data_IF_596683206761
#
_entry.id   IF_596683206761
#
_cell.length_a   1.000
_cell.length_b   1.000
_cell.length_c   1.000
_cell.angle_alpha   90.00
_cell.angle_beta   90.00
_cell.angle_gamma   90.00
#
_symmetry.space_group_name_H-M   'P 1'
#
loop_
_entity.id
_entity.type
_entity.pdbx_description
1 polymer ?
#
# COMPACT_ATOMS: atom_id res chain seq x y z
N UNK A 1 24.82 -22.04 34.71
CA UNK A 1 26.42 -21.64 33.73
C UNK A 1 25.27 -20.74 32.67
N UNK A 2 24.43 -21.70 31.85
CA UNK A 2 23.39 -21.16 31.11
C UNK A 2 22.80 -20.19 31.80
N UNK A 3 22.10 -20.46 33.31
CA UNK A 3 20.92 -18.81 33.52
C UNK A 3 22.22 -17.83 33.47
N UNK A 4 22.86 -17.83 34.03
CA UNK A 4 23.62 -16.45 34.18
C UNK A 4 24.40 -15.63 32.91
N UNK A 5 24.31 -16.54 31.93
CA UNK A 5 24.61 -16.00 30.42
C UNK A 5 23.40 -15.52 29.76
N UNK A 6 22.34 -16.56 30.29
CA UNK A 6 21.26 -15.81 29.76
C UNK A 6 20.50 -14.91 30.23
N UNK A 7 20.84 -14.42 31.75
CA UNK A 7 20.35 -13.01 31.79
C UNK A 7 21.59 -11.86 31.55
N UNK A 8 22.86 -12.59 31.39
CA UNK A 8 23.56 -11.56 30.71
C UNK A 8 23.77 -11.19 29.41
N UNK A 9 22.77 -11.61 28.66
CA UNK A 9 22.72 -11.74 27.03
C UNK A 9 21.16 -10.69 27.27
N UNK A 10 20.03 -11.18 27.92
CA UNK A 10 18.98 -10.23 27.72
C UNK A 10 19.16 -8.81 28.52
N UNK A 11 20.16 -8.50 29.57
CA UNK A 11 20.34 -7.59 29.68
C UNK A 11 21.57 -6.57 28.72
N UNK A 12 22.01 -7.30 27.87
CA UNK A 12 22.92 -6.77 26.66
C UNK A 12 21.80 -6.75 25.98
N UNK A 13 21.31 -7.53 25.35
CA UNK A 13 20.05 -6.71 24.59
C UNK A 13 18.95 -5.59 24.67
N UNK A 14 17.99 -5.45 25.65
CA UNK A 14 17.31 -4.79 26.23
C UNK A 14 18.61 -3.73 26.70
N UNK A 15 20.17 -3.44 26.61
CA UNK A 15 20.36 -1.78 26.58
C UNK A 15 20.61 -1.39 25.46
N UNK A 16 20.96 -2.62 24.32
CA UNK A 16 21.24 -1.94 23.41
C UNK A 16 19.97 -1.85 22.37
N UNK A 17 18.52 -2.49 22.28
CA UNK A 17 17.67 -1.97 22.18
C UNK A 17 16.71 -0.50 22.63
N UNK A 18 17.28 -0.16 24.25
CA UNK A 18 17.20 1.08 24.18
C UNK A 18 17.92 2.41 23.72
N UNK A 19 18.77 1.74 23.62
CA UNK A 19 19.55 3.27 23.23
C UNK A 19 19.60 3.22 21.41
N UNK A 20 18.93 2.62 20.80
CA UNK A 20 18.74 2.62 19.58
C UNK A 20 17.10 4.04 19.42
N UNK A 21 17.52 4.46 17.75
CA UNK A 21 16.48 5.54 17.80
C UNK A 21 15.63 5.02 17.21
N UNK A 22 14.32 5.79 17.31
CA UNK A 22 12.56 5.32 17.27
C UNK A 22 12.82 4.59 16.27
N UNK A 23 13.12 5.16 14.84
CA UNK A 23 13.18 4.55 13.40
C UNK A 23 14.09 3.41 13.38
N UNK A 24 15.41 3.78 14.23
CA UNK A 24 16.10 1.79 13.97
C UNK A 24 14.77 0.68 14.55
N UNK A 25 14.27 0.88 15.98
CA UNK A 25 13.46 0.18 16.46
C UNK A 25 12.34 -0.08 15.78
N UNK A 26 11.69 0.74 14.94
CA UNK A 26 10.58 0.61 13.81
C UNK A 26 10.86 -0.53 13.13
N UNK A 27 12.29 0.16 12.17
CA UNK A 27 12.94 -0.88 11.26
C UNK A 27 12.89 -2.19 11.86
N UNK A 28 13.68 -2.48 13.09
CA UNK A 28 14.04 -3.40 13.98
C UNK A 28 12.53 -4.94 13.93
N UNK A 29 11.63 -4.00 14.42
CA UNK A 29 10.44 -4.44 14.83
C UNK A 29 9.67 -5.21 13.47
N UNK A 30 9.84 -4.28 12.62
CA UNK A 30 8.83 -4.55 11.24
C UNK A 30 9.42 -5.19 10.14
N UNK A 31 11.19 -4.66 10.16
CA UNK A 31 11.99 -5.57 9.15
C UNK A 31 12.94 -6.82 9.61
N UNK A 32 12.53 -7.19 10.55
CA UNK A 32 13.57 -7.99 11.24
C UNK A 32 12.21 -9.41 11.51
N UNK A 33 11.03 -8.85 12.03
CA UNK A 33 10.25 -9.35 12.35
C UNK A 33 9.69 -9.84 10.81
N UNK A 34 9.34 -9.19 9.73
CA UNK A 34 8.95 -9.66 8.60
C UNK A 34 9.84 -10.59 7.98
N UNK A 35 11.34 -10.77 8.05
CA UNK A 35 12.06 -11.35 7.77
C UNK A 35 12.33 -12.92 8.14
N UNK A 36 11.42 -12.80 9.33
CA UNK A 36 11.65 -14.22 10.06
C UNK A 36 10.23 -14.78 9.63
N UNK A 37 9.65 -14.51 9.43
CA UNK A 37 7.58 -14.35 8.54
C UNK A 37 7.94 -15.06 7.11
N UNK A 38 8.52 -14.34 6.67
CA UNK A 38 9.61 -14.59 5.24
C UNK A 38 10.15 -16.21 5.36
N UNK A 39 10.80 -16.48 6.59
CA UNK A 39 11.30 -17.59 6.93
C UNK A 39 10.68 -18.69 7.06
N UNK A 40 9.61 -18.34 7.59
CA UNK A 40 8.79 -19.41 8.26
C UNK A 40 7.74 -20.28 7.61
N UNK A 41 7.55 -19.39 6.52
CA UNK A 41 6.35 -19.37 5.51
C UNK A 41 6.67 -19.15 3.59
N UNK A 42 7.68 -18.92 3.51
CA UNK A 42 8.74 -19.40 1.80
C UNK A 42 7.77 -18.03 1.16
N UNK A 43 6.75 -17.61 1.59
CA UNK A 43 5.97 -16.98 0.78
C UNK A 43 6.06 -15.60 1.11
N UNK A 44 6.18 -14.69 0.42
CA UNK A 44 5.87 -13.40 0.45
C UNK A 44 4.37 -13.13 0.49
N UNK A 45 3.45 -13.84 -0.16
CA UNK A 45 2.11 -13.61 -0.60
C UNK A 45 1.44 -14.89 -0.34
N UNK A 46 0.35 -14.53 0.44
CA UNK A 46 -0.04 -15.42 1.76
C UNK A 46 -1.76 -15.81 0.64
N UNK A 47 -1.87 -15.03 -0.64
CA UNK A 47 -3.05 -15.19 -1.02
C UNK A 47 -3.47 -16.15 -2.02
N UNK A 48 -2.31 -16.37 -2.83
CA UNK A 48 -2.10 -17.18 -3.93
C UNK A 48 -1.67 -18.71 -3.84
N UNK A 49 -2.42 -19.81 -3.96
CA UNK A 49 -1.62 -21.02 -4.22
C UNK A 49 -1.16 -21.21 -5.36
N UNK A 50 -0.15 -20.09 -5.76
CA UNK A 50 0.35 -20.01 -6.65
C UNK A 50 1.90 -20.71 -6.36
N UNK A 51 2.54 -21.17 -7.63
CA UNK A 51 4.15 -21.66 -7.66
C UNK A 51 4.77 -20.55 -6.94
N UNK A 52 5.88 -20.78 -5.86
CA UNK A 52 6.86 -19.74 -5.45
C UNK A 52 7.71 -18.92 -6.50
N UNK A 53 7.74 -17.85 -5.64
CA UNK A 53 7.57 -16.56 -6.60
C UNK A 53 9.21 -16.30 -7.30
N UNK A 54 10.04 -17.20 -7.24
CA UNK A 54 10.96 -17.07 -7.47
C UNK A 54 11.50 -18.34 -8.29
N UNK A 55 10.51 -19.06 -9.03
CA UNK A 55 10.53 -20.16 -9.68
C UNK A 55 10.97 -19.95 -11.15
N UNK A 56 11.17 -18.84 -11.86
CA UNK A 56 11.30 -17.94 -13.26
C UNK A 56 13.01 -17.93 -13.25
N UNK A 57 13.74 -17.99 -11.86
CA UNK A 57 14.67 -17.26 -11.45
C UNK A 57 15.97 -18.60 -11.31
N UNK A 58 17.22 -18.22 -11.26
CA UNK A 58 18.10 -19.27 -11.38
C UNK A 58 17.95 -19.88 -10.12
N UNK A 59 18.29 -21.27 -10.15
CA UNK A 59 18.26 -21.94 -8.28
C UNK A 59 19.27 -21.17 -7.34
N UNK A 60 18.67 -21.13 -6.35
CA UNK A 60 19.28 -20.16 -5.02
C UNK A 60 18.94 -18.77 -5.03
N UNK A 61 18.05 -17.99 -6.33
CA UNK A 61 17.36 -16.96 -5.78
C UNK A 61 16.93 -16.85 -4.49
N UNK A 62 16.12 -17.67 -4.31
CA UNK A 62 14.74 -17.67 -2.89
C UNK A 62 15.89 -17.25 -2.00
N UNK A 63 17.20 -18.21 -1.87
CA UNK A 63 17.91 -18.45 -0.84
C UNK A 63 18.70 -17.18 -1.01
N UNK A 64 18.84 -16.52 -2.18
CA UNK A 64 19.43 -15.19 -1.95
C UNK A 64 18.77 -13.37 -1.64
N UNK A 65 17.55 -13.59 -1.77
CA UNK A 65 16.32 -12.54 -1.56
C UNK A 65 16.45 -12.36 -0.35
N UNK A 66 16.11 -14.27 0.64
CA UNK A 66 15.87 -14.29 1.67
C UNK A 66 17.05 -13.61 2.35
N UNK A 67 18.57 -13.89 2.51
CA UNK A 67 19.29 -13.16 2.94
C UNK A 67 19.93 -11.86 2.57
N UNK A 68 19.96 -11.69 1.65
CA UNK A 68 19.27 -9.70 1.16
C UNK A 68 18.47 -9.16 2.28
N UNK A 69 16.91 -9.68 2.23
CA UNK A 69 16.14 -9.54 3.14
C UNK A 69 16.52 -8.92 4.31
N UNK A 70 17.38 -9.92 5.25
CA UNK A 70 17.75 -10.59 6.53
C UNK A 70 18.83 -9.42 6.62
N UNK A 71 19.82 -9.28 5.68
CA UNK A 71 20.71 -8.65 6.15
C UNK A 71 20.72 -6.92 5.69
N UNK A 72 19.74 -6.72 5.14
CA UNK A 72 19.35 -5.13 5.43
C UNK A 72 18.71 -5.33 6.61
N UNK A 73 17.76 -5.99 6.99
CA UNK A 73 16.66 -5.90 8.04
C UNK A 73 17.61 -5.70 9.30
N UNK A 74 18.84 -6.72 9.69
CA UNK A 74 19.56 -6.48 10.96
C UNK A 74 20.48 -4.96 10.68
N UNK A 75 21.38 -4.85 9.63
CA UNK A 75 22.11 -4.19 8.95
C UNK A 75 22.00 -2.58 9.53
N UNK A 76 20.59 -2.55 9.60
CA UNK A 76 19.61 -0.88 9.65
C UNK A 76 20.32 -0.33 11.37
N UNK A 77 19.51 -1.35 12.28
CA UNK A 77 19.57 -1.21 13.65
C UNK A 77 20.85 -1.78 14.43
N UNK A 78 21.58 -2.11 13.44
CA UNK A 78 23.01 -2.36 14.06
C UNK A 78 24.08 -1.51 13.36
N UNK A 79 24.17 -1.05 12.37
CA UNK A 79 24.42 0.28 12.09
C UNK A 79 24.13 1.63 13.07
N UNK A 80 22.93 1.92 13.69
CA UNK A 80 22.54 2.69 14.80
C UNK A 80 23.16 2.73 15.50
N UNK A 81 23.11 1.72 15.88
CA UNK A 81 23.61 1.15 17.67
C UNK A 81 25.14 1.55 17.65
N UNK A 82 25.89 1.01 16.67
CA UNK A 82 27.23 1.07 16.46
C UNK A 82 27.60 2.66 16.04
N UNK A 83 27.20 3.30 15.27
CA UNK A 83 27.85 4.69 14.55
C UNK A 83 27.58 5.69 15.56
N UNK A 84 27.40 5.92 16.72
CA UNK A 84 27.06 6.66 17.64
C UNK A 84 26.87 7.98 17.03
N UNK A 85 26.04 8.49 16.13
CA UNK A 85 25.43 9.25 15.34
C UNK A 85 26.14 9.63 13.66
N UNK A 86 27.13 9.17 13.51
CA UNK A 86 27.94 9.23 11.86
C UNK A 86 26.22 8.26 11.01
N UNK A 87 25.50 7.85 11.63
CA UNK A 87 24.57 7.54 10.60
C UNK A 87 23.74 8.33 10.02
N UNK A 88 23.91 8.97 9.32
CA UNK A 88 23.17 10.25 9.07
C UNK A 88 21.76 10.11 8.25
N UNK A 89 20.92 10.95 8.20
CA UNK A 89 19.58 11.20 7.97
C UNK A 89 19.33 10.47 5.94
N UNK A 90 20.51 11.01 5.36
CA UNK A 90 20.59 10.53 4.36
C UNK A 90 20.81 9.11 3.77
N UNK A 91 21.64 8.29 4.91
CA UNK A 91 22.28 7.18 5.17
C UNK A 91 21.04 6.05 5.65
N UNK A 92 20.60 6.45 6.20
CA UNK A 92 19.28 5.53 6.60
C UNK A 92 17.91 5.83 5.23
N UNK A 93 17.53 6.72 4.70
CA UNK A 93 16.68 7.35 4.06
C UNK A 93 17.24 6.06 2.90
N UNK A 94 18.66 5.68 2.47
CA UNK A 94 19.16 5.34 1.47
C UNK A 94 18.28 3.78 1.62
N UNK A 95 18.95 3.40 3.23
CA UNK A 95 19.08 2.09 3.54
C UNK A 95 17.79 1.69 3.75
N UNK A 96 16.83 2.62 4.15
CA UNK A 96 15.36 2.12 4.33
C UNK A 96 14.48 2.25 2.80
N UNK A 97 15.42 2.80 2.09
CA UNK A 97 15.05 2.82 0.21
C UNK A 97 15.29 1.19 -0.10
N UNK A 98 16.74 0.86 0.31
CA UNK A 98 17.23 -0.55 -0.21
C UNK A 98 16.01 -1.78 0.27
N UNK A 99 15.66 -1.36 1.56
CA UNK A 99 14.73 -2.43 2.14
C UNK A 99 13.02 -2.63 0.85
N UNK A 100 12.72 -1.18 0.92
CA UNK A 100 11.70 -1.12 0.47
C UNK A 100 11.85 -1.81 -0.87
N UNK A 101 12.91 -1.42 -1.32
CA UNK A 101 12.76 -1.93 -2.64
C UNK A 101 12.92 -3.73 -2.91
N UNK A 102 13.58 -4.55 -1.66
CA UNK A 102 14.39 -5.35 -1.53
C UNK A 102 12.60 -6.39 -1.18
N UNK A 103 11.87 -5.58 -0.20
CA UNK A 103 10.82 -6.43 0.60
C UNK A 103 9.59 -6.21 -0.13
N UNK A 104 9.59 -5.31 -0.89
CA UNK A 104 8.13 -4.78 -1.82
C UNK A 104 8.49 -5.08 -3.32
N UNK A 105 9.30 -3.63 -3.80
CA UNK A 105 9.35 -3.17 -5.42
C UNK A 105 9.38 -4.58 -5.70
N UNK A 106 10.85 -5.07 -5.82
CA UNK A 106 11.01 -6.02 -6.46
C UNK A 106 10.24 -7.36 -6.00
N UNK A 107 9.68 -7.57 -5.17
CA UNK A 107 8.86 -8.86 -5.32
C UNK A 107 7.36 -8.61 -5.87
N UNK A 108 6.84 -7.33 -6.07
CA UNK A 108 5.93 -6.94 -6.92
C UNK A 108 5.93 -7.00 -8.48
N UNK A 109 7.54 -6.34 -9.20
CA UNK A 109 7.90 -6.59 -10.66
C UNK A 109 8.03 -8.33 -10.76
N UNK A 110 8.72 -9.21 -9.91
CA UNK A 110 8.72 -10.05 -10.24
C UNK A 110 7.09 -11.47 -10.15
N UNK A 111 6.42 -10.96 -9.47
CA UNK A 111 4.73 -11.13 -9.28
C UNK A 111 3.68 -10.50 -10.92
N UNK A 112 4.45 -9.03 -11.39
CA UNK A 112 3.76 -8.82 -12.90
C UNK A 112 4.92 -9.78 -14.02
N UNK A 113 5.98 -10.10 -13.76
CA UNK A 113 6.48 -10.85 -14.86
C UNK A 113 6.24 -11.86 -14.78
N UNK A 114 5.83 -12.64 -13.82
CA UNK A 114 5.26 -14.00 -13.48
C UNK A 114 3.72 -14.16 -14.46
N UNK A 115 3.06 -12.89 -13.63
CA UNK A 115 1.94 -13.05 -14.53
C UNK A 115 1.92 -12.94 -16.11
N UNK A 116 2.90 -12.20 -16.16
CA UNK A 116 3.22 -11.52 -17.87
C UNK A 116 3.53 -12.74 -18.64
N UNK A 117 4.24 -13.71 -18.10
CA UNK A 117 4.86 -14.83 -18.55
C UNK A 117 3.91 -16.22 -18.92
N UNK A 118 2.83 -16.16 -17.39
CA UNK A 118 2.45 -17.13 -17.23
C UNK A 118 0.84 -16.98 -17.59
N UNK A 119 -0.39 -16.85 -16.57
CA UNK A 119 -1.19 -17.23 -17.25
C UNK A 119 -2.16 -15.54 -16.53
N UNK A 120 -3.33 -14.89 -17.38
CA UNK A 120 -3.48 -13.24 -16.78
C UNK A 120 -4.32 -13.49 -15.32
N UNK A 121 -4.65 -14.36 -15.06
CA UNK A 121 -5.82 -14.75 -13.47
C UNK A 121 -4.09 -15.35 -11.93
N UNK A 122 -2.90 -15.20 -12.50
CA UNK A 122 -2.23 -15.84 -11.77
C UNK A 122 -1.36 -14.50 -11.18
N UNK A 123 -0.71 -14.83 -9.80
CA UNK A 123 0.35 -13.81 -9.31
C UNK A 123 -0.45 -11.75 -9.08
N UNK A 124 -1.56 -11.85 -9.15
CA UNK A 124 -3.14 -10.80 -9.05
C UNK A 124 -3.55 -10.89 -7.86
N UNK A 125 -4.76 -10.21 -7.31
CA UNK A 125 -5.23 -10.17 -6.61
C UNK A 125 -6.57 -10.31 -7.05
N UNK A 126 -7.56 -11.17 -6.74
CA UNK A 126 -9.19 -10.72 -7.26
C UNK A 126 -9.46 -9.31 -7.55
N UNK A 127 -9.89 -8.41 -6.77
CA UNK A 127 -9.92 -7.34 -6.87
C UNK A 127 -9.13 -5.88 -7.79
N UNK A 128 -8.23 -6.55 -7.84
CA UNK A 128 -7.59 -5.83 -9.69
C UNK A 128 -7.73 -6.94 -10.61
N UNK A 129 -7.71 -7.79 -10.73
CA UNK A 129 -7.87 -8.40 -12.06
C UNK A 129 -9.98 -7.89 -12.49
N UNK A 130 -10.35 -7.73 -11.56
CA UNK A 130 -12.03 -7.48 -11.35
C UNK A 130 -12.12 -5.46 -12.18
N UNK A 131 -10.55 -4.77 -11.16
CA UNK A 131 -11.00 -3.82 -12.21
C UNK A 131 -10.31 -3.59 -13.64
N UNK A 132 -9.31 -4.49 -13.95
CA UNK A 132 -9.00 -4.55 -14.90
C UNK A 132 -10.21 -5.00 -16.10
N UNK A 133 -10.57 -6.07 -15.88
CA UNK A 133 -12.01 -6.75 -16.35
C UNK A 133 -12.55 -6.02 -17.03
N UNK A 134 -13.53 -5.31 -15.64
CA UNK A 134 -14.57 -3.76 -15.45
C UNK A 134 -14.02 -2.66 -16.50
N UNK A 135 -13.17 -2.54 -16.18
CA UNK A 135 -12.64 -1.30 -17.82
C UNK A 135 -12.64 -1.52 -18.92
N UNK A 136 -12.24 -2.95 -18.93
CA UNK A 136 -12.30 -3.57 -20.54
C UNK A 136 -13.89 -3.86 -20.82
N UNK A 137 -14.78 -4.13 -19.84
CA UNK A 137 -16.10 -4.07 -20.30
C UNK A 137 -16.38 -2.74 -20.82
N UNK A 138 -16.24 -1.57 -20.04
CA UNK A 138 -17.06 -0.21 -20.14
C UNK A 138 -16.29 -0.11 -21.67
N UNK A 139 -14.96 -0.33 -22.19
CA UNK A 139 -14.64 0.10 -23.09
C UNK A 139 -15.21 -0.77 -24.46
N UNK A 140 -15.28 -1.27 -24.30
CA UNK A 140 -16.41 -2.41 -25.35
C UNK A 140 -17.58 -1.72 -25.19
N UNK A 141 -18.24 -0.71 -24.93
CA UNK A 141 -19.48 -0.27 -24.36
C UNK A 141 -20.29 -0.66 -23.44
N UNK A 142 -19.88 -1.93 -22.30
CA UNK A 142 -20.39 -2.83 -21.72
C UNK A 142 -20.83 -2.00 -20.34
N UNK A 143 -22.34 -2.14 -19.45
CA UNK A 143 -22.05 -1.63 -18.26
C UNK A 143 -21.64 -2.53 -17.85
N UNK A 144 -20.61 -2.33 -16.91
CA UNK A 144 -19.82 -3.50 -15.95
C UNK A 144 -20.55 -4.04 -14.94
N UNK A 145 -21.31 -3.28 -14.41
CA UNK A 145 -22.24 -3.74 -13.18
C UNK A 145 -23.69 -4.31 -13.98
N UNK A 146 -23.70 -4.37 -15.10
CA UNK A 146 -25.12 -5.75 -15.86
C UNK A 146 -24.21 -6.79 -16.05
N UNK A 147 -23.47 -6.77 -16.82
CA UNK A 147 -22.30 -7.80 -17.99
C UNK A 147 -21.48 -8.28 -16.58
N UNK A 148 -21.69 -10.19 -16.76
CA UNK A 148 -20.85 -10.97 -16.34
C UNK A 148 -19.96 -10.75 -16.79
N UNK A 149 -18.89 -12.01 -15.76
CA UNK A 149 -17.21 -11.93 -16.13
C UNK A 149 -16.86 -13.47 -16.61
N UNK A 150 -17.61 -13.82 -16.83
CA UNK A 150 -17.17 -15.61 -17.28
C UNK A 150 -16.54 -15.69 -18.60
N UNK A 151 -16.57 -14.82 -19.48
CA UNK A 151 -15.74 -14.65 -20.68
C UNK A 151 -14.31 -14.27 -20.17
N UNK A 152 -14.21 -14.10 -19.06
CA UNK A 152 -12.66 -13.13 -18.93
C UNK A 152 -11.88 -14.11 -18.17
N UNK A 153 -10.30 -13.74 -17.74
CA UNK A 153 -9.52 -14.48 -16.85
C UNK A 153 -9.94 -14.74 -15.18
N UNK A 154 -11.15 -13.58 -14.85
CA UNK A 154 -11.69 -13.85 -13.58
C UNK A 154 -12.42 -14.95 -13.09
N UNK A 155 -12.67 -16.08 -14.40
CA UNK A 155 -13.69 -17.13 -14.48
C UNK A 155 -12.47 -18.35 -14.18
N UNK A 156 -11.23 -18.18 -13.97
CA UNK A 156 -10.27 -19.30 -13.87
C UNK A 156 -9.54 -18.62 -12.19
N UNK A 157 -10.16 -17.58 -11.60
CA UNK A 157 -9.18 -17.31 -10.00
C UNK A 157 -9.74 -18.37 -9.04
N UNK A 158 -9.26 -19.13 -8.54
CA UNK A 158 -9.02 -20.09 -7.42
C UNK A 158 -10.39 -19.56 -6.08
N UNK A 159 -11.36 -19.58 -6.84
CA UNK A 159 -12.52 -19.07 -5.61
C UNK A 159 -13.92 -20.23 -6.03
N UNK A 160 -14.18 -20.78 -4.73
CA UNK A 160 -15.78 -21.89 -5.12
C UNK A 160 -16.48 -20.84 -5.01
N UNK A 161 -17.49 -21.06 -6.01
CA UNK A 161 -19.22 -20.13 -5.73
C UNK A 161 -18.56 -18.66 -6.28
N UNK A 162 -17.69 -18.13 -6.85
CA UNK A 162 -16.99 -16.84 -6.64
C UNK A 162 -18.29 -15.66 -7.24
N UNK A 163 -18.85 -15.07 -6.54
CA UNK A 163 -19.36 -14.00 -6.85
C UNK A 163 -19.10 -12.78 -7.34
N UNK A 164 -18.17 -12.29 -7.51
CA UNK A 164 -17.57 -11.85 -8.25
C UNK A 164 -17.11 -11.23 -10.00
N UNK A 165 -17.87 -13.23 -10.25
CA UNK A 165 -18.26 -13.25 -12.01
C UNK A 165 -19.33 -12.42 -12.01
N UNK A 166 -20.48 -12.40 -11.10
CA UNK A 166 -21.40 -11.84 -11.23
C UNK A 166 -21.64 -10.32 -11.03
N UNK A 167 -21.40 -10.10 -10.36
CA UNK A 167 -21.12 -8.77 -9.38
C UNK A 167 -19.36 -7.88 -9.34
N UNK A 168 -19.73 -6.38 -9.25
CA UNK A 168 -18.47 -5.79 -9.45
C UNK A 168 -18.60 -5.39 -7.97
N UNK A 169 -17.81 -5.17 -7.34
CA UNK A 169 -17.88 -5.05 -5.78
C UNK A 169 -16.73 -3.46 -5.74
N UNK A 170 -16.41 -2.93 -6.66
CA UNK A 170 -16.08 -1.11 -6.85
C UNK A 170 -16.81 -0.35 -7.05
N UNK A 171 -16.59 0.49 -6.68
CA UNK A 171 -17.42 1.88 -7.52
C UNK A 171 -17.00 2.28 -9.20
N UNK A 172 -17.51 3.39 -9.57
CA UNK A 172 -17.40 3.62 -11.05
C UNK A 172 -15.38 4.06 -10.53
N UNK A 173 -15.49 4.67 -9.67
CA UNK A 173 -14.29 5.12 -9.99
C UNK A 173 -12.40 4.45 -10.44
N UNK A 174 -12.92 3.02 -9.58
CA UNK A 174 -11.66 2.16 -9.84
C UNK A 174 -11.37 1.89 -11.13
N UNK A 175 -12.17 1.71 -11.57
CA UNK A 175 -12.55 1.07 -13.33
C UNK A 175 -12.81 2.49 -14.46
N UNK A 176 -12.75 3.30 -14.03
CA UNK A 176 -12.68 4.93 -14.65
C UNK A 176 -11.63 5.11 -14.54
N UNK A 177 -10.66 5.22 -13.47
CA UNK A 177 -9.27 5.88 -13.83
C UNK A 177 -8.49 4.44 -14.28
N UNK A 178 -8.55 3.57 -14.01
CA UNK A 178 -8.09 2.50 -15.09
C UNK A 178 -7.96 2.45 -16.12
N UNK A 179 -8.84 2.56 -16.89
CA UNK A 179 -9.80 2.81 -18.23
C UNK A 179 -8.73 3.40 -19.15
N UNK A 180 -8.53 4.71 -19.47
CA UNK A 180 -7.30 5.22 -20.19
C UNK A 180 -6.28 4.68 -20.61
N UNK A 181 -5.65 4.01 -18.84
CA UNK A 181 -4.42 3.13 -19.40
C UNK A 181 -5.12 1.56 -19.73
N UNK A 182 -5.91 0.86 -19.90
CA UNK A 182 -6.04 -0.71 -20.18
C UNK A 182 -6.19 -0.21 -21.89
N UNK A 183 -7.17 0.81 -22.30
CA UNK A 183 -7.42 1.29 -23.35
C UNK A 183 -5.62 1.48 -23.70
N UNK A 184 -4.81 2.52 -23.94
CA UNK A 184 -3.71 2.97 -24.21
C UNK A 184 -2.68 1.30 -24.46
N UNK A 185 -2.78 0.16 -22.90
CA UNK A 185 -2.31 -0.74 -23.21
C UNK A 185 -2.58 -1.74 -24.25
N UNK A 186 -3.98 -2.15 -23.98
CA UNK A 186 -4.30 -3.26 -25.00
C UNK A 186 -4.47 -2.36 -26.00
N UNK A 187 -4.60 -1.28 -26.63
CA UNK A 187 -4.34 -0.73 -27.86
C UNK A 187 -3.27 -0.74 -29.11
N UNK A 188 -2.11 -1.04 -27.82
CA UNK A 188 -0.88 -0.76 -28.25
C UNK A 188 -0.36 -2.76 -28.00
N UNK A 189 -1.29 -3.30 -27.41
CA UNK A 189 -0.60 -4.86 -27.59
C UNK A 189 -0.09 -5.44 -26.30
N UNK A 190 0.26 -4.47 -25.53
CA UNK A 190 0.78 -4.73 -24.12
C UNK A 190 0.03 -5.36 -23.48
N UNK A 191 0.34 -5.85 -22.16
CA UNK A 191 -0.29 -6.65 -21.14
C UNK A 191 -0.44 -5.31 -19.91
N UNK A 192 -2.00 -4.97 -19.54
CA UNK A 192 -1.90 -4.11 -18.47
C UNK A 192 -2.10 -4.81 -16.77
N UNK A 193 -1.14 -4.31 -16.05
CA UNK A 193 -1.34 -4.95 -14.83
C UNK A 193 -1.70 -3.56 -13.64
N UNK A 194 -2.78 -4.11 -12.95
CA UNK A 194 -3.09 -2.98 -11.99
C UNK A 194 -2.52 -2.57 -11.34
N UNK A 195 -1.14 -3.30 -10.88
CA UNK A 195 -0.14 -2.85 -10.04
C UNK A 195 0.61 -1.63 -10.14
N UNK A 196 0.76 -1.34 -11.83
CA UNK A 196 0.92 0.05 -12.14
C UNK A 196 0.25 1.16 -12.01
N UNK A 197 -0.84 1.07 -11.34
CA UNK A 197 -1.12 1.98 -10.73
C UNK A 197 -0.90 2.81 -9.22
N UNK A 198 -1.01 1.04 -8.79
CA UNK A 198 -0.76 0.47 -6.93
C UNK A 198 0.68 0.95 -6.58
N UNK A 199 1.22 0.37 -7.65
CA UNK A 199 2.99 0.57 -6.89
C UNK A 199 3.18 2.64 -6.47
N UNK A 200 2.89 2.70 -7.92
CA UNK A 200 3.01 4.43 -7.77
C UNK A 200 2.41 5.04 -6.69
N UNK A 201 1.02 4.75 -6.00
CA UNK A 201 0.24 5.16 -4.98
C UNK A 201 1.01 4.38 -3.35
N UNK A 202 1.81 3.72 -3.48
CA UNK A 202 2.36 2.96 -2.14
C UNK A 202 3.52 4.06 -2.10
N UNK A 203 4.37 4.49 -3.49
CA UNK A 203 5.63 5.27 -2.96
C UNK A 203 5.21 6.91 -2.82
N UNK A 204 3.44 7.07 -3.28
CA UNK A 204 2.92 8.39 -2.95
C UNK A 204 2.76 8.53 -1.10
N UNK A 205 2.31 7.45 -1.03
CA UNK A 205 2.00 7.45 0.12
C UNK A 205 3.11 7.66 1.60
N UNK A 206 4.37 7.07 0.76
CA UNK A 206 4.73 7.18 1.62
C UNK A 206 6.10 8.74 1.52
N UNK A 207 5.96 8.97 0.01
CA UNK A 207 6.60 10.49 -0.68
C UNK A 207 5.83 11.36 0.46
N UNK A 208 4.11 11.24 0.77
CA UNK A 208 3.36 12.28 1.78
C UNK A 208 3.98 12.26 3.04
N UNK A 209 4.33 11.22 3.74
CA UNK A 209 5.19 11.06 5.15
C UNK A 209 5.72 12.33 5.57
N UNK A 210 6.73 12.96 4.99
CA UNK A 210 6.94 14.10 5.57
C UNK A 210 6.43 15.30 5.85
N UNK A 211 5.27 15.36 4.88
CA UNK A 211 4.14 16.30 5.13
C UNK A 211 3.34 16.45 6.52
N UNK A 212 3.37 15.02 7.10
CA UNK A 212 2.09 14.69 8.15
C UNK A 212 3.00 14.67 9.56
N UNK A 213 4.14 14.41 9.28
CA UNK A 213 4.81 13.95 10.45
C UNK A 213 5.92 15.12 10.85
N UNK A 214 6.51 15.34 11.68
CA UNK A 214 7.20 16.24 12.11
C UNK A 214 8.44 15.65 12.51
N UNK A 215 10.06 15.92 12.30
CA UNK A 215 11.43 15.48 12.55
C UNK A 215 11.40 14.15 11.80
N UNK A 216 13.01 14.19 11.88
CA UNK A 216 13.82 13.05 10.76
C UNK A 216 13.53 11.59 11.32
N UNK A 217 13.85 11.46 12.61
CA UNK A 217 13.34 10.07 13.17
C UNK A 217 12.33 9.50 13.01
N UNK A 218 10.97 10.21 13.69
CA UNK A 218 9.63 10.05 13.36
C UNK A 218 8.82 10.02 11.92
N UNK A 219 9.52 10.58 11.16
CA UNK A 219 9.57 10.66 9.78
C UNK A 219 9.61 8.88 8.92
N UNK A 220 11.03 8.48 9.67
CA UNK A 220 11.76 7.31 9.03
C UNK A 220 10.80 6.47 9.44
N UNK A 221 10.60 6.10 11.34
CA UNK A 221 9.93 5.59 11.71
C UNK A 221 8.41 4.97 11.17
N UNK A 222 7.37 6.61 10.80
CA UNK A 222 6.09 6.40 10.48
C UNK A 222 6.71 5.53 8.95
N UNK A 223 7.56 6.05 8.05
CA UNK A 223 7.69 5.73 6.41
C UNK A 223 7.93 4.06 6.96
N UNK A 224 9.10 3.58 7.71
CA UNK A 224 8.78 1.99 7.90
C UNK A 224 8.35 1.23 8.13
N UNK A 225 6.93 1.34 9.21
CA UNK A 225 5.83 1.16 9.63
C UNK A 225 5.03 1.22 8.52
N UNK A 226 4.68 2.19 7.80
CA UNK A 226 3.57 2.02 6.48
C UNK A 226 4.40 0.97 5.66
N UNK A 227 5.31 1.42 5.38
CA UNK A 227 6.34 0.00 3.65
C UNK A 227 6.50 -1.32 4.60
N UNK A 228 6.73 -1.52 5.95
CA UNK A 228 7.34 -2.63 5.83
C UNK A 228 6.17 -3.45 7.24
N UNK A 229 4.90 -2.91 6.93
CA UNK A 229 3.87 -3.40 8.07
C UNK A 229 3.68 -5.09 7.31
N UNK A 230 3.70 -5.82 7.96
CA UNK A 230 3.62 -7.65 7.88
C UNK A 230 2.11 -7.30 7.08
N UNK A 231 1.27 -6.87 7.45
CA UNK A 231 0.03 -6.81 6.87
C UNK A 231 -0.34 -6.10 5.94
N UNK A 232 0.25 -5.13 5.00
CA UNK A 232 -0.16 -4.14 3.97
C UNK A 232 1.47 -4.40 2.98
N UNK A 233 2.48 -4.48 3.35
CA UNK A 233 3.39 -4.71 2.41
C UNK A 233 3.12 -6.06 1.68
N UNK A 234 2.79 -7.14 1.80
CA UNK A 234 2.74 -8.18 0.95
C UNK A 234 1.16 -8.15 0.08
N UNK A 235 0.20 -7.03 0.27
CA UNK A 235 -1.25 -6.43 -0.43
C UNK A 235 -0.33 -5.48 -1.66
N UNK A 236 0.73 -4.75 -1.60
CA UNK A 236 1.37 -4.64 -2.83
C UNK A 236 1.99 -5.36 -3.81
N UNK A 237 2.69 -6.48 -3.08
CA UNK A 237 3.03 -7.53 -4.04
C UNK A 237 1.63 -8.33 -4.71
N UNK A 238 0.41 -8.29 -3.97
CA UNK A 238 -0.56 -9.32 -4.67
C UNK A 238 -1.69 -8.00 -5.70
N UNK A 239 -1.56 -6.81 -5.09
CA UNK A 239 -1.62 -5.59 -5.81
C UNK A 239 -3.47 -5.35 -5.52
N UNK A 240 -3.38 -5.76 -4.25
CA UNK A 240 -4.69 -4.70 -3.35
C UNK A 240 -4.74 -2.88 -3.19
N UNK A 241 -5.89 -2.63 -3.38
CA UNK A 241 -5.82 -1.49 -3.77
C UNK A 241 -6.08 -0.49 -2.85
N UNK A 242 -5.44 -0.88 -1.17
CA UNK A 242 -5.18 -0.48 -0.10
C UNK A 242 -4.11 0.64 0.08
N UNK A 243 -3.19 0.73 -1.06
CA UNK A 243 -2.41 1.74 -1.27
C UNK A 243 -2.82 3.24 -1.94
N UNK A 244 -3.39 2.65 -2.82
CA UNK A 244 -4.65 3.61 -3.60
C UNK A 244 -5.30 3.88 -2.98
N UNK A 245 -6.29 3.34 -1.51
CA UNK A 245 -7.03 4.25 -0.52
C UNK A 245 -6.26 5.32 0.23
N UNK A 246 -5.01 4.60 0.85
CA UNK A 246 -4.30 5.95 1.71
C UNK A 246 -3.62 6.89 1.11
N UNK A 247 -2.80 6.48 -0.30
CA UNK A 247 -2.35 8.13 -1.05
C UNK A 247 -3.31 9.27 -0.87
N UNK A 248 -4.26 8.63 -0.93
CA UNK A 248 -5.98 9.63 -0.83
C UNK A 248 -6.12 10.40 0.32
N UNK A 249 -5.54 9.48 1.37
CA UNK A 249 -6.23 9.47 2.81
C UNK A 249 -4.69 10.57 3.48
N UNK A 250 -3.85 10.00 2.78
CA UNK A 250 -2.54 10.97 3.35
C UNK A 250 -2.27 12.27 2.42
N UNK A 251 -2.69 12.56 1.46
CA UNK A 251 -2.79 13.56 0.58
C UNK A 251 -4.35 14.48 1.19
N UNK A 252 -4.84 14.20 1.67
CA UNK A 252 -5.96 14.71 2.78
C UNK A 252 -5.90 15.12 4.00
N UNK A 253 -5.18 14.46 4.37
CA UNK A 253 -4.64 14.92 5.68
C UNK A 253 -3.80 15.89 5.55
N UNK A 254 -2.46 15.53 4.63
CA UNK A 254 -1.07 16.57 4.48
C UNK A 254 -1.81 17.93 3.91
N UNK A 255 -3.07 17.62 2.92
CA UNK A 255 -3.43 19.34 2.29
C UNK A 255 -4.24 20.02 3.54
N UNK A 256 -5.35 19.22 4.61
CA UNK A 256 -6.50 19.11 6.06
C UNK A 256 -4.84 20.13 6.67
N UNK A 257 -3.42 19.63 6.81
CA UNK A 257 -2.81 20.30 8.07
C UNK A 257 -1.94 22.04 7.09
N UNK A 258 -2.51 21.74 6.08
CA UNK A 258 -1.79 23.16 5.08
C UNK A 258 -3.34 24.18 4.87
N UNK A 259 -4.60 23.84 5.60
CA UNK A 259 -5.82 24.67 5.30
C UNK A 259 -6.27 24.56 3.68
N UNK A 260 -5.85 23.62 2.99
CA UNK A 260 -6.28 23.46 1.50
C UNK A 260 -7.57 22.47 1.81
N UNK A 261 -8.92 23.11 2.49
CA UNK A 261 -9.90 22.72 2.98
C UNK A 261 -10.53 21.57 1.84
N UNK A 262 -10.81 22.63 0.42
CA UNK A 262 -11.71 21.94 -0.68
C UNK A 262 -11.28 20.87 -1.28
N UNK A 263 -9.43 20.81 -1.68
CA UNK A 263 -8.53 19.91 -2.25
C UNK A 263 -8.31 18.80 -1.15
N UNK A 264 -8.43 18.42 0.29
CA UNK A 264 -8.36 17.58 1.14
C UNK A 264 -9.83 17.04 0.99
N UNK A 265 -11.05 17.81 1.07
CA UNK A 265 -12.04 17.03 0.99
C UNK A 265 -12.17 16.43 -0.16
N UNK A 266 -11.83 17.06 -1.64
CA UNK A 266 -11.60 16.14 -2.82
C UNK A 266 -11.05 14.53 -2.51
N UNK A 267 -10.06 14.93 -2.08
CA UNK A 267 -8.89 13.49 -1.57
C UNK A 267 -10.05 12.61 -0.23
N UNK A 268 -10.14 13.05 0.63
CA UNK A 268 -11.08 12.06 0.98
C UNK A 268 -11.95 11.88 0.30
N UNK A 269 -13.10 12.32 -0.62
CA UNK A 269 -13.94 11.63 -1.75
C UNK A 269 -13.42 10.73 -2.41
N UNK A 270 -12.21 11.02 -2.65
CA UNK A 270 -11.28 10.18 -3.79
C UNK A 270 -11.26 8.68 -3.14
N UNK A 271 -10.65 8.57 -1.90
CA UNK A 271 -10.73 7.14 -1.27
C UNK A 271 -11.83 6.54 -0.92
N UNK A 272 -12.50 7.42 -0.53
CA UNK A 272 -14.35 6.74 -0.44
C UNK A 272 -14.62 6.17 -1.76
N UNK A 273 -14.48 6.45 -3.09
CA UNK A 273 -14.77 6.55 -3.93
C UNK A 273 -13.99 5.37 -4.57
N UNK A 274 -12.89 4.81 -4.15
CA UNK A 274 -11.88 4.00 -4.48
C UNK A 274 -12.14 3.00 -3.35
N UNK A 275 -13.11 2.70 -2.42
CA UNK A 275 -13.37 1.75 -1.53
C UNK A 275 -14.13 2.43 -0.62
N UNK A 276 -15.54 1.70 -0.35
CA UNK A 276 -16.63 2.07 0.98
C UNK A 276 -16.18 2.20 2.47
N UNK A 277 -15.06 1.32 2.46
CA UNK A 277 -15.05 1.65 4.01
C UNK A 277 -13.82 3.12 4.34
N UNK A 278 -13.31 3.82 3.69
CA UNK A 278 -12.81 5.22 3.40
C UNK A 278 -13.41 6.14 3.38
N UNK A 279 -15.04 6.14 3.56
CA UNK A 279 -16.09 6.94 3.64
C UNK A 279 -16.45 7.35 5.27
N UNK A 280 -16.19 6.22 6.00
CA UNK A 280 -16.01 6.47 7.41
C UNK A 280 -15.24 7.92 7.58
N UNK A 281 -14.49 8.27 7.09
CA UNK A 281 -13.46 9.62 7.46
C UNK A 281 -14.52 10.66 7.37
N UNK A 282 -15.20 10.96 5.72
CA UNK A 282 -16.09 11.61 5.57
C UNK A 282 -16.59 12.32 7.07
N UNK A 283 -17.85 11.87 8.14
CA UNK A 283 -17.93 12.22 8.70
C UNK A 283 -17.05 13.17 9.93
N UNK A 284 -16.35 12.73 9.52
CA UNK A 284 -14.62 13.38 11.07
C UNK A 284 -14.37 14.58 10.34
N UNK A 285 -14.08 14.47 8.81
CA UNK A 285 -13.56 15.44 8.32
C UNK A 285 -14.66 16.82 8.25
N UNK A 286 -15.66 16.08 8.20
CA UNK A 286 -16.93 17.69 8.41
C UNK A 286 -17.26 18.37 9.78
N UNK A 287 -17.21 17.29 10.66
CA UNK A 287 -16.98 17.74 12.48
C UNK A 287 -15.76 18.80 12.46
N UNK A 288 -14.61 18.05 11.90
CA UNK A 288 -13.49 19.35 12.14
C UNK A 288 -13.46 20.64 11.19
N UNK A 289 -14.25 20.48 9.98
CA UNK A 289 -14.47 21.38 9.11
C UNK A 289 -15.13 22.66 9.97
N UNK A 290 -16.25 22.05 10.47
CA UNK A 290 -17.33 22.93 11.55
C UNK A 290 -16.74 23.45 12.67
N UNK A 291 -16.16 22.20 13.29
CA UNK A 291 -15.67 23.05 14.63
C UNK A 291 -14.44 23.52 14.58
N UNK A 292 -13.53 22.93 13.58
CA UNK A 292 -12.65 24.58 13.30
C UNK A 292 -13.00 25.95 13.14
N UNK A 293 -14.14 26.34 12.89
CA UNK A 293 -14.78 27.91 12.95
C UNK A 293 -15.55 28.35 13.83
N UNK A 294 -16.03 27.32 15.02
CA UNK A 294 -16.79 27.30 16.04
C UNK A 294 -18.02 28.12 16.14
N UNK A 295 -18.80 27.27 14.88
CA UNK A 295 -20.42 28.49 14.63
C UNK A 295 -21.68 28.34 15.76
N UNK A 296 -21.71 29.88 15.36
CA UNK A 296 -22.88 29.74 16.59
C UNK A 296 -24.16 29.73 15.78
N UNK A 297 -24.27 29.94 14.50
CA UNK A 297 -25.62 29.43 13.86
C UNK A 297 -25.37 28.55 12.49
N UNK A 298 -26.75 28.18 12.50
CA UNK A 298 -26.85 27.12 11.31
C UNK A 298 -26.43 27.22 10.02
N UNK A 299 -25.84 28.91 9.50
CA UNK A 299 -25.43 29.53 8.80
C UNK A 299 -24.09 29.62 8.50
N UNK A 300 -23.47 29.21 9.62
CA UNK A 300 -21.75 29.17 10.11
C UNK A 300 -21.17 27.60 9.59
N UNK A 301 -22.16 27.05 10.26
CA UNK A 301 -21.94 25.48 9.34
C UNK A 301 -22.19 25.19 8.42
N UNK A 302 -23.19 25.53 7.62
CA UNK A 302 -23.10 25.43 5.98
C UNK A 302 -22.12 26.31 5.16
N UNK A 303 -22.10 27.80 5.58
CA UNK A 303 -20.57 28.22 5.20
C UNK A 303 -19.34 27.12 4.98
N UNK A 304 -18.52 26.81 6.35
CA UNK A 304 -17.52 25.44 7.34
C UNK A 304 -17.68 24.58 6.36
N UNK A 305 -18.73 24.02 5.66
CA UNK A 305 -18.94 23.05 5.21
C UNK A 305 -18.75 23.02 3.02
N UNK A 306 -18.88 24.33 2.62
CA UNK A 306 -18.84 25.19 1.87
C UNK A 306 -17.45 24.08 0.84
N UNK A 307 -15.99 24.15 1.78
CA UNK A 307 -15.44 23.38 0.96
C UNK A 307 -15.57 22.13 0.21
N UNK A 308 -16.75 21.40 0.86
CA UNK A 308 -16.65 19.86 0.29
C UNK A 308 -17.72 19.82 -0.96
N UNK A 309 -18.29 20.56 -1.23
CA UNK A 309 -19.02 20.65 -2.19
C UNK A 309 -18.59 19.63 -3.69
N UNK A 310 -16.92 20.08 -4.55
CA UNK A 310 -16.60 19.38 -5.53
C UNK A 310 -16.16 17.45 -4.69
N UNK A 311 -16.51 17.95 -3.61
CA UNK A 311 -16.34 16.41 -3.10
C UNK A 311 -17.52 15.50 -2.90
N UNK A 312 -18.24 16.08 -3.13
CA UNK A 312 -20.13 15.81 -3.46
C UNK A 312 -20.02 15.27 -4.46
N UNK A 313 -20.21 16.15 -5.41
CA UNK A 313 -20.26 16.12 -6.95
C UNK A 313 -19.04 14.91 -7.94
N UNK A 314 -18.03 14.86 -6.89
CA UNK A 314 -17.20 14.10 -7.53
C UNK A 314 -17.46 12.52 -6.79
N UNK A 315 -18.12 12.57 -5.46
CA UNK A 315 -18.82 11.25 -4.84
C UNK A 315 -20.00 10.78 -5.97
N UNK A 316 -20.61 11.63 -6.64
CA UNK A 316 -22.39 11.47 -7.10
C UNK A 316 -21.96 10.96 -8.89
N UNK A 317 -20.46 11.13 -9.16
CA UNK A 317 -20.33 11.23 -10.35
C UNK A 317 -18.89 9.53 -10.09
N UNK A 318 -18.81 8.72 -8.75
CA UNK A 318 -18.70 7.73 -8.72
C UNK A 318 -18.89 7.18 -7.69
N UNK A 319 -19.46 6.82 -7.38
CA UNK A 319 -20.40 5.79 -6.66
C UNK A 319 -21.78 5.43 -7.74
#
# INVERSE_FOLDING_TARGET
MLAKSLERFIKWALSAWRDLSLDAKVVALFGVGNWFLLFANHTTVAATHDVPLWQLFPPGADVAFLVTCGALAFAYPYRDHRSRGSFTTRARIAHLVAMIAAFVIIPTFASIILRETGKPYTYIHDGALMVEEASRKLLAGMNPYVADYLDTPMFFWPMINNPALYHLTYFPFMFLVSAPFVWFFDHFGFIWDQRYLYLPAYVGTLALVPFVVRGAAPRLAMAAAIALNPQLFPFVVEGRNDFFVLLFLFAGLALLMRERRTTSSLAFAAAGAAKLHALIFLPFVAVYLVATKRPRTVRDVVAALLPTWPAALFLLATF
#
